data_IF_630030712089
#
_entry.id   IF_630030712089
#
_cell.length_a   1.000
_cell.length_b   1.000
_cell.length_c   1.000
_cell.angle_alpha   90.00
_cell.angle_beta   90.00
_cell.angle_gamma   90.00
#
_symmetry.space_group_name_H-M   'P 1'
#
loop_
_entity.id
_entity.type
_entity.pdbx_description
1 polymer ?
#
# COMPACT_ATOMS: atom_id res chain seq x y z
N UNK A 1 -6.98 -13.81 -3.80
CA UNK A 1 -7.90 -13.37 -3.26
C UNK A 1 -6.82 -11.70 -2.79
N UNK A 2 -5.71 -11.99 -1.58
CA UNK A 2 -4.88 -11.08 -1.15
C UNK A 2 -4.23 -9.85 -2.46
N UNK A 3 -4.09 -10.29 -3.58
CA UNK A 3 -4.11 -9.38 -4.50
C UNK A 3 -4.79 -8.59 -4.87
N UNK A 4 -6.39 -8.68 -5.06
CA UNK A 4 -7.19 -8.15 -5.14
C UNK A 4 -7.21 -7.28 -4.29
N UNK A 5 -7.52 -7.26 -3.29
CA UNK A 5 -7.30 -6.74 -1.40
C UNK A 5 -5.61 -5.60 -1.85
N UNK A 6 -4.79 -5.74 -2.03
CA UNK A 6 -3.45 -4.84 -2.39
C UNK A 6 -3.68 -4.38 -3.76
N UNK A 7 -4.49 -4.51 -4.71
CA UNK A 7 -4.67 -3.27 -5.66
C UNK A 7 -5.83 -2.66 -5.30
N UNK A 8 -6.67 -2.70 -4.97
CA UNK A 8 -8.09 -2.31 -4.32
C UNK A 8 -7.37 -0.88 -3.21
N UNK A 9 -6.77 -1.63 -2.23
CA UNK A 9 -6.09 -0.55 -1.70
C UNK A 9 -5.33 0.47 -1.68
N UNK A 10 -4.50 0.21 -2.71
CA UNK A 10 -3.39 0.89 -3.52
C UNK A 10 -4.66 1.98 -4.57
N UNK A 11 -5.22 1.56 -5.11
CA UNK A 11 -6.64 2.49 -6.04
C UNK A 11 -7.01 3.18 -4.65
N UNK A 12 -7.72 2.80 -4.04
CA UNK A 12 -8.21 3.68 -2.69
C UNK A 12 -7.49 4.55 -2.43
N UNK A 13 -6.41 4.33 -1.75
CA UNK A 13 -4.93 5.52 -1.79
C UNK A 13 -4.89 6.21 -2.74
N UNK A 14 -5.17 5.91 -3.49
CA UNK A 14 -4.30 6.55 -5.08
C UNK A 14 -5.79 7.55 -5.47
N UNK A 15 -6.67 7.18 -5.10
CA UNK A 15 -8.23 8.17 -5.73
C UNK A 15 -8.96 8.67 -4.67
N UNK A 16 -8.86 8.00 -3.50
CA UNK A 16 -9.30 9.11 -2.26
C UNK A 16 -8.39 9.72 -1.33
N UNK A 17 -7.51 10.16 -1.41
CA UNK A 17 -6.61 11.00 -1.14
C UNK A 17 -7.11 12.17 -1.10
N UNK A 18 -6.89 12.65 0.29
CA UNK A 18 -7.58 14.03 0.20
C UNK A 18 -6.10 15.34 0.52
N UNK A 19 -5.24 15.04 -0.04
CA UNK A 19 -3.88 15.60 0.25
C UNK A 19 -3.84 16.53 -0.92
N UNK A 20 -3.32 17.86 -1.52
CA UNK A 20 -2.95 18.34 -2.93
C UNK A 20 -1.89 17.61 -3.35
N UNK A 21 -1.62 16.50 -4.69
CA UNK A 21 -0.78 16.06 -5.45
C UNK A 21 -0.13 16.86 -6.12
N UNK A 22 1.26 17.63 -5.36
CA UNK A 22 1.76 18.42 -6.38
C UNK A 22 2.92 18.17 -7.49
N UNK A 23 3.74 17.04 -7.03
CA UNK A 23 4.79 16.54 -7.33
C UNK A 23 4.15 14.85 -8.04
N UNK A 24 3.38 14.29 -7.21
CA UNK A 24 2.95 12.44 -7.66
C UNK A 24 3.91 11.95 -6.80
N UNK A 25 4.90 12.37 -6.01
CA UNK A 25 5.92 11.46 -5.35
C UNK A 25 5.55 10.84 -4.77
N UNK A 26 4.06 11.25 -3.47
CA UNK A 26 3.59 10.47 -2.57
C UNK A 26 2.67 9.23 -3.11
N UNK A 27 1.54 9.42 -3.90
CA UNK A 27 1.12 8.80 -5.10
C UNK A 27 1.45 7.69 -5.57
N UNK A 28 2.79 8.11 -6.23
CA UNK A 28 3.59 6.63 -6.54
C UNK A 28 4.72 5.98 -6.07
N UNK A 29 4.76 6.14 -4.38
CA UNK A 29 5.27 5.70 -3.59
C UNK A 29 4.33 4.79 -3.01
N UNK A 30 3.30 4.75 -3.27
CA UNK A 30 1.90 3.75 -2.88
C UNK A 30 2.23 1.92 -3.68
N UNK A 31 2.18 1.36 -3.04
CA UNK A 31 2.44 -0.01 -3.58
C UNK A 31 1.98 -1.13 -2.59
N UNK A 32 1.74 -2.09 -3.08
CA UNK A 32 1.88 -3.23 -2.04
C UNK A 32 2.43 -4.79 -2.57
N UNK A 33 2.77 -5.10 -1.65
CA UNK A 33 3.25 -6.74 -2.24
C UNK A 33 2.50 -7.87 -1.02
N UNK A 34 2.69 -9.04 -1.46
CA UNK A 34 1.88 -10.45 -0.86
C UNK A 34 3.87 -11.47 -0.69
N UNK A 35 3.65 -10.99 1.04
CA UNK A 35 4.57 -12.45 1.50
C UNK A 35 3.71 -13.79 1.68
N UNK A 36 4.57 -14.79 1.37
CA UNK A 36 4.51 -16.35 1.73
C UNK A 36 5.79 -16.87 2.89
N UNK A 37 5.68 -16.65 3.66
CA UNK A 37 6.87 -17.20 4.21
C UNK A 37 8.36 -16.40 3.67
N UNK A 38 8.26 -15.07 3.92
CA UNK A 38 9.27 -14.24 3.38
C UNK A 38 9.55 -13.92 2.41
N UNK A 39 8.75 -14.87 1.02
CA UNK A 39 9.04 -14.98 -0.13
C UNK A 39 7.67 -13.81 -0.71
N UNK A 40 8.12 -12.82 -1.53
CA UNK A 40 7.79 -12.20 -2.50
C UNK A 40 6.43 -13.34 -3.55
N UNK A 41 4.92 -13.30 -3.38
CA UNK A 41 4.38 -14.21 -4.09
C UNK A 41 3.96 -13.11 -5.28
N UNK A 42 3.44 -11.95 -4.91
CA UNK A 42 3.09 -10.69 -6.06
C UNK A 42 3.40 -9.60 -5.04
N UNK A 43 3.31 -8.64 -6.35
CA UNK A 43 3.59 -7.06 -5.81
C UNK A 43 3.31 -6.19 -6.90
N UNK A 44 2.73 -5.27 -6.76
CA UNK A 44 2.59 -4.62 -7.57
C UNK A 44 2.22 -2.68 -7.62
N UNK A 45 2.03 -1.49 -7.75
CA UNK A 45 1.85 -0.20 -7.40
C UNK A 45 3.59 -0.06 -8.19
N UNK A 46 4.10 1.69 -7.65
CA UNK A 46 5.46 2.52 -7.60
C UNK A 46 5.60 2.89 -8.97
N UNK A 47 4.37 3.04 -9.56
CA UNK A 47 4.07 3.49 -11.22
C UNK A 47 4.08 5.27 -10.75
N UNK A 48 5.46 6.14 -11.79
CA UNK A 48 5.53 7.43 -11.87
C UNK A 48 3.75 7.54 -12.53
N UNK A 49 2.95 8.25 -10.96
CA UNK A 49 2.01 8.78 -11.90
C UNK A 49 2.04 10.41 -12.51
N UNK A 50 3.30 10.63 -12.85
CA UNK A 50 3.49 11.72 -12.98
C UNK A 50 4.99 11.94 -13.63
N UNK A 51 5.33 12.59 -14.73
CA UNK A 51 6.98 13.24 -15.44
C UNK A 51 7.69 13.44 -13.77
N UNK A 52 6.89 14.36 -12.90
CA UNK A 52 7.46 15.01 -11.88
C UNK A 52 7.87 14.02 -10.64
N UNK A 53 7.03 12.88 -10.62
CA UNK A 53 7.62 11.53 -9.44
C UNK A 53 8.70 10.85 -9.68
N UNK A 54 9.67 11.73 -9.33
CA UNK A 54 11.47 11.54 -9.84
C UNK A 54 11.10 10.27 -8.66
N UNK A 55 10.72 10.76 -7.73
CA UNK A 55 11.19 9.75 -6.04
C UNK A 55 10.45 8.84 -5.55
N UNK A 56 9.02 9.05 -5.96
CA UNK A 56 8.44 8.34 -4.99
C UNK A 56 8.20 6.93 -5.69
N UNK A 57 8.27 6.64 -6.55
CA UNK A 57 8.19 4.48 -6.88
C UNK A 57 10.04 4.32 -6.21
N UNK A 58 11.24 4.71 -6.01
CA UNK A 58 12.06 4.70 -5.89
C UNK A 58 12.10 4.48 -4.02
N UNK A 59 11.40 5.61 -3.32
CA UNK A 59 11.24 5.32 -2.07
C UNK A 59 10.40 4.36 -1.43
N UNK A 60 9.04 4.34 -2.29
CA UNK A 60 8.36 3.37 -2.07
C UNK A 60 8.83 1.49 -2.22
N UNK A 61 9.79 1.61 -3.08
CA UNK A 61 10.04 0.15 -3.09
C UNK A 61 11.27 -0.12 -2.01
N UNK A 62 11.86 0.63 -1.71
CA UNK A 62 12.96 0.93 -0.83
C UNK A 62 12.24 0.29 0.80
N UNK A 63 11.05 1.41 1.07
CA UNK A 63 10.31 0.94 2.60
C UNK A 63 9.84 -0.11 2.16
N UNK A 64 9.62 -0.79 1.16
CA UNK A 64 8.79 -2.37 0.95
C UNK A 64 9.79 -3.29 1.05
N UNK A 65 10.40 -3.16 0.76
CA UNK A 65 12.27 -4.14 0.79
C UNK A 65 12.80 -4.17 2.48
N UNK A 66 12.76 -3.12 3.11
CA UNK A 66 12.65 -3.07 4.64
C UNK A 66 11.59 -3.93 5.38
N UNK A 67 10.65 -3.96 5.21
CA UNK A 67 9.03 -4.45 5.60
C UNK A 67 9.30 -5.58 5.29
N UNK A 68 9.47 -6.27 3.89
CA UNK A 68 9.49 -7.73 3.74
C UNK A 68 10.79 -8.26 4.45
N UNK A 69 11.62 -7.72 4.65
CA UNK A 69 13.06 -8.43 5.39
C UNK A 69 11.89 -8.60 7.35
N UNK A 70 11.56 -7.79 7.48
CA UNK A 70 10.68 -7.58 8.58
C UNK A 70 9.56 -9.14 9.29
N UNK A 71 9.62 -8.93 8.04
CA UNK A 71 8.21 -10.32 7.84
C UNK A 71 8.56 -11.74 7.41
N UNK A 72 9.78 -12.38 8.46
CA UNK A 72 10.07 -13.89 7.84
C UNK A 72 9.20 -14.65 7.65
N UNK A 73 7.84 -14.97 8.13
CA UNK A 73 6.88 -16.14 8.03
C UNK A 73 5.26 -15.58 8.17
N UNK A 74 4.63 -16.66 7.38
CA UNK A 74 3.05 -16.52 7.34
C UNK A 74 2.62 -15.89 5.95
N UNK A 75 1.37 -15.15 5.89
CA UNK A 75 0.83 -15.00 4.62
C UNK A 75 0.18 -13.44 5.07
N UNK A 76 1.41 -12.14 4.79
CA UNK A 76 1.38 -11.05 5.11
C UNK A 76 0.84 -10.18 3.55
N UNK A 77 -0.31 -9.23 3.53
CA UNK A 77 -0.25 -8.63 2.77
C UNK A 77 0.48 -6.92 3.34
N UNK A 78 1.41 -6.25 2.66
CA UNK A 78 1.90 -4.87 3.14
C UNK A 78 1.11 -3.90 1.80
N UNK A 79 1.29 -2.95 2.74
CA UNK A 79 0.40 -1.54 1.50
C UNK A 79 1.08 -1.30 1.94
N UNK A 80 2.06 0.21 1.51
CA UNK A 80 2.85 1.36 2.13
C UNK A 80 2.86 2.89 1.17
N UNK A 81 3.20 3.74 1.57
CA UNK A 81 3.15 4.95 1.09
C UNK A 81 4.57 5.39 1.46
N UNK A 82 5.65 5.09 0.42
CA UNK A 82 6.84 5.66 0.90
C UNK A 82 7.88 6.65 1.16
N UNK A 83 6.89 8.02 0.82
CA UNK A 83 7.93 9.20 1.23
C UNK A 83 8.42 9.42 2.62
N UNK A 84 8.54 9.86 3.04
CA UNK A 84 9.40 10.47 4.24
C UNK A 84 8.28 11.49 5.24
N UNK A 85 7.56 12.49 3.98
CA UNK A 85 6.33 13.63 4.75
C UNK A 85 4.99 12.33 4.54
N UNK A 86 5.12 10.72 4.67
CA UNK A 86 3.11 10.57 4.13
C UNK A 86 2.96 10.31 5.41
N UNK A 87 3.56 9.90 6.76
CA UNK A 87 3.18 10.20 7.88
C UNK A 87 2.46 11.34 8.46
N UNK A 88 3.51 12.43 8.14
CA UNK A 88 3.08 14.08 8.44
C UNK A 88 1.88 14.49 7.85
N UNK A 89 1.57 13.99 6.58
CA UNK A 89 0.47 14.16 6.01
C UNK A 89 -0.98 13.69 6.22
N UNK A 90 -0.63 12.50 6.63
CA UNK A 90 -1.84 11.53 7.76
C UNK A 90 -2.34 12.06 8.97
N UNK A 91 -1.22 12.51 9.35
CA UNK A 91 -1.45 13.54 10.89
C UNK A 91 -2.42 14.50 10.84
N UNK A 92 -1.74 15.20 9.72
CA UNK A 92 -2.76 16.59 9.57
C UNK A 92 -4.10 16.13 8.79
N UNK A 93 -4.71 15.00 9.21
CA UNK A 93 -6.05 14.64 8.70
C UNK A 93 -6.30 14.44 7.47
N UNK A 94 -4.98 13.92 6.34
CA UNK A 94 -5.34 14.20 5.22
C UNK A 94 -5.12 12.71 4.83
N UNK A 95 -6.51 11.87 4.12
CA UNK A 95 -6.45 10.37 3.93
C UNK A 95 -4.99 10.02 3.01
N UNK A 96 -4.53 9.07 3.43
CA UNK A 96 -3.00 8.81 2.64
C UNK A 96 -3.44 7.16 2.60
N UNK A 97 -3.10 6.29 3.37
CA UNK A 97 -3.66 5.05 3.59
C UNK A 97 -4.31 5.01 4.66
N UNK A 98 -5.62 5.54 5.72
CA UNK A 98 -6.34 5.45 6.12
C UNK A 98 -7.67 4.47 6.11
N UNK A 99 -8.02 5.41 4.39
CA UNK A 99 -9.07 4.46 4.20
C UNK A 99 -8.89 3.03 3.72
N UNK A 100 -7.83 3.24 2.77
CA UNK A 100 -7.43 1.67 2.21
C UNK A 100 -6.91 0.73 3.34
N UNK A 101 -6.30 1.24 4.47
CA UNK A 101 -6.11 0.19 5.60
C UNK A 101 -8.11 -0.43 6.24
N UNK A 102 -8.85 0.59 6.50
CA UNK A 102 -10.02 0.16 6.45
C UNK A 102 -10.47 -0.47 5.81
N UNK A 103 -10.64 -0.60 4.20
CA UNK A 103 -11.13 -1.34 2.88
C UNK A 103 -10.25 -2.61 3.35
N UNK A 104 -8.94 -2.89 3.49
CA UNK A 104 -8.81 -3.98 3.43
C UNK A 104 -8.93 -4.77 4.57
N UNK A 105 -9.10 -4.38 5.94
CA UNK A 105 -10.28 -5.07 7.10
C UNK A 105 -11.45 -5.52 6.42
N UNK A 106 -12.25 -5.14 5.57
CA UNK A 106 -13.42 -4.99 5.32
C UNK A 106 -13.62 -6.32 4.00
N UNK A 107 -12.53 -5.97 3.10
CA UNK A 107 -12.06 -7.06 2.13
C UNK A 107 -11.77 -8.25 2.74
N UNK A 108 -10.38 -8.41 3.30
CA UNK A 108 -9.94 -10.01 4.28
C UNK A 108 -11.12 -10.62 4.83
N UNK A 109 -11.95 -9.92 5.71
CA UNK A 109 -12.66 -10.36 6.72
C UNK A 109 -14.08 -11.05 6.16
N UNK A 110 -14.82 -10.54 4.71
CA UNK A 110 -15.47 -10.49 3.86
C UNK A 110 -14.84 -11.86 3.05
N UNK A 111 -13.65 -11.82 2.50
CA UNK A 111 -13.23 -13.50 1.80
C UNK A 111 -12.76 -14.05 2.68
N UNK A 112 -12.42 -14.23 3.47
CA UNK A 112 -12.04 -15.18 4.87
C UNK A 112 -13.85 -15.71 5.24
N UNK A 113 -14.19 -15.09 5.68
CA UNK A 113 -15.82 -15.89 5.79
C UNK A 113 -16.46 -16.40 4.51
N UNK A 114 -16.34 -16.03 3.43
CA UNK A 114 -17.04 -16.53 2.12
C UNK A 114 -16.05 -17.80 2.13
N UNK A 115 -14.54 -18.32 2.41
CA UNK A 115 -13.51 -19.28 2.32
C UNK A 115 -13.88 -20.36 3.28
N UNK A 116 -15.24 -20.03 4.66
CA UNK A 116 -15.63 -20.53 5.43
C UNK A 116 -14.72 -20.40 6.86
N UNK A 117 -14.10 -19.74 6.83
CA UNK A 117 -13.07 -19.47 7.98
C UNK A 117 -14.13 -18.34 8.93
N UNK A 118 -13.84 -18.40 9.94
CA UNK A 118 -15.05 -17.48 11.22
C UNK A 118 -14.29 -16.61 11.54
#
# INVERSE_FOLDING_TARGET
MLNYVGLECVREARTKRRYTDQTGNLRSSTGYCILYNGSVVHQGGFEAVKPTATKGPASGRKLMNQLISQNPAGIVLIVVAGMDYAAYVEAKGLNVLDTSEIMAKKLVRRTLKRLGFK
#
